data_IF_906974500744
#
_entry.id   IF_906974500744
#
_cell.length_a   1.000
_cell.length_b   1.000
_cell.length_c   1.000
_cell.angle_alpha   90.00
_cell.angle_beta   90.00
_cell.angle_gamma   90.00
#
_symmetry.space_group_name_H-M   'P 1'
#
loop_
_entity.id
_entity.type
_entity.pdbx_description
1 polymer ?
#
# COMPACT_ATOMS: atom_id res chain seq x y z
N UNK A 1 -32.62 15.27 -8.82
CA UNK A 1 -31.01 14.40 -9.30
C UNK A 1 -30.26 16.04 -9.31
N UNK A 2 -28.95 15.80 -7.96
CA UNK A 2 -28.73 16.84 -8.16
C UNK A 2 -27.53 16.85 -8.98
N UNK A 3 -26.95 17.78 -10.00
CA UNK A 3 -25.98 18.13 -11.60
C UNK A 3 -24.56 18.41 -10.45
N UNK A 4 -23.43 17.32 -10.83
CA UNK A 4 -22.35 17.49 -10.24
C UNK A 4 -21.66 18.46 -11.37
N UNK A 5 -21.30 20.00 -10.65
CA UNK A 5 -20.41 20.67 -11.45
C UNK A 5 -18.98 20.21 -11.21
N UNK A 6 -18.17 20.34 -12.07
CA UNK A 6 -17.03 19.55 -12.43
C UNK A 6 -16.47 21.12 -12.50
N UNK A 7 -15.30 21.46 -11.97
CA UNK A 7 -14.47 22.92 -12.10
C UNK A 7 -13.17 22.18 -12.69
N UNK A 8 -12.40 22.61 -13.61
CA UNK A 8 -11.21 22.22 -14.20
C UNK A 8 -9.68 23.62 -13.73
N UNK A 9 -9.45 22.88 -12.90
CA UNK A 9 -8.35 23.84 -12.25
C UNK A 9 -7.12 23.78 -13.36
N UNK A 10 -6.61 24.78 -13.37
CA UNK A 10 -5.18 24.78 -14.44
C UNK A 10 -3.99 24.16 -13.21
N UNK A 11 -3.09 23.58 -13.96
CA UNK A 11 -1.89 22.89 -13.20
C UNK A 11 -1.07 24.65 -12.92
N UNK A 12 -0.49 24.78 -11.69
CA UNK A 12 0.32 25.56 -11.44
C UNK A 12 1.68 26.11 -12.16
N UNK A 13 1.57 27.12 -12.83
CA UNK A 13 2.53 27.35 -14.12
C UNK A 13 4.11 27.05 -13.16
N UNK A 14 4.13 27.43 -12.12
CA UNK A 14 5.45 27.20 -11.35
C UNK A 14 5.81 26.01 -11.73
N UNK A 15 4.70 24.63 -11.95
CA UNK A 15 5.02 23.44 -11.85
C UNK A 15 5.35 22.71 -13.56
N UNK A 16 4.89 24.06 -14.29
CA UNK A 16 5.35 23.71 -15.56
C UNK A 16 6.62 23.26 -16.33
N UNK A 17 6.86 21.94 -16.80
CA UNK A 17 8.13 21.48 -16.91
C UNK A 17 8.39 20.54 -15.59
N UNK A 18 8.06 20.25 -14.59
CA UNK A 18 8.26 19.73 -13.63
C UNK A 18 7.52 18.42 -14.11
N UNK A 19 8.13 17.61 -14.05
CA UNK A 19 7.85 16.09 -14.04
C UNK A 19 7.39 15.67 -12.32
N UNK A 20 6.52 14.24 -12.63
CA UNK A 20 6.79 13.44 -11.21
C UNK A 20 7.85 13.00 -10.47
N UNK A 21 8.29 13.35 -9.40
CA UNK A 21 9.65 13.12 -8.93
C UNK A 21 9.53 11.73 -8.22
N UNK A 22 10.04 10.93 -8.41
CA UNK A 22 9.67 9.29 -7.62
C UNK A 22 10.50 9.50 -6.37
N UNK A 23 9.71 9.63 -5.35
CA UNK A 23 10.74 9.03 -4.07
C UNK A 23 11.19 8.05 -3.83
N UNK A 24 12.43 7.78 -3.42
CA UNK A 24 13.01 6.86 -3.76
C UNK A 24 12.93 5.67 -2.90
N UNK A 25 12.10 6.06 -1.72
CA UNK A 25 11.57 5.26 -0.56
C UNK A 25 10.47 4.60 -0.66
N UNK A 26 8.93 5.50 -1.38
CA UNK A 26 8.34 5.59 -2.16
C UNK A 26 7.34 4.10 -1.72
N UNK A 27 8.45 3.30 -2.48
CA UNK A 27 7.95 1.58 -2.53
C UNK A 27 7.74 1.21 -0.53
N UNK A 28 8.02 1.50 -0.30
CA UNK A 28 7.65 1.30 1.68
C UNK A 28 6.25 1.29 1.95
N UNK A 29 6.25 2.80 1.68
CA UNK A 29 4.54 3.24 1.68
C UNK A 29 3.63 2.33 1.20
N UNK A 30 3.70 2.48 0.29
CA UNK A 30 2.99 1.57 -1.04
C UNK A 30 3.00 0.00 -0.52
N UNK A 31 3.75 -0.43 -0.19
CA UNK A 31 3.96 -2.19 0.07
C UNK A 31 3.54 -2.26 1.81
N UNK A 32 3.54 -1.42 2.36
CA UNK A 32 2.43 -1.08 3.54
C UNK A 32 1.11 -0.90 3.68
N UNK A 33 0.64 -0.32 2.71
CA UNK A 33 -0.58 0.13 2.44
C UNK A 33 -1.60 -0.98 1.43
N UNK A 34 -0.45 -1.90 0.33
CA UNK A 34 -0.74 -3.24 -0.10
C UNK A 34 -1.03 -4.19 0.87
N UNK A 35 -0.31 -4.19 2.05
CA UNK A 35 -0.35 -5.12 3.04
C UNK A 35 -1.67 -4.91 4.24
N UNK A 36 -1.47 -3.61 3.94
CA UNK A 36 -3.12 -3.16 5.32
C UNK A 36 -4.10 -3.56 4.17
N UNK A 37 -4.57 -2.98 2.95
CA UNK A 37 -5.36 -3.60 2.06
C UNK A 37 -5.90 -4.57 1.87
N UNK A 38 -5.32 -6.14 2.27
CA UNK A 38 -5.57 -7.17 2.37
C UNK A 38 -6.56 -7.45 3.59
N UNK A 39 -6.95 -7.05 4.51
CA UNK A 39 -7.69 -6.93 5.22
C UNK A 39 -8.85 -6.10 5.34
N UNK A 40 -9.67 -6.64 5.14
CA UNK A 40 -11.26 -6.11 4.57
C UNK A 40 -11.77 -4.56 5.51
N UNK A 41 -11.45 -4.85 6.76
CA UNK A 41 -11.82 -3.87 8.01
C UNK A 41 -11.30 -2.61 7.93
N UNK A 42 -9.59 -2.71 7.14
CA UNK A 42 -9.19 -1.37 6.96
C UNK A 42 -9.36 -0.79 5.79
N UNK A 43 -9.81 -1.56 4.26
CA UNK A 43 -9.84 -1.15 3.21
C UNK A 43 -11.70 -0.71 2.68
N UNK A 44 -12.57 -1.33 3.58
CA UNK A 44 -14.29 -1.57 3.22
C UNK A 44 -15.06 -0.63 4.22
N UNK A 45 -14.37 -1.02 5.85
CA UNK A 45 -15.09 -0.94 6.87
C UNK A 45 -14.59 0.63 7.55
N UNK A 46 -15.33 1.70 7.46
CA UNK A 46 -14.84 2.74 7.89
C UNK A 46 -15.09 2.68 9.72
N UNK A 47 -14.10 2.37 10.50
CA UNK A 47 -14.47 2.25 12.25
C UNK A 47 -15.07 3.95 12.60
N UNK A 48 -16.23 3.85 13.13
CA UNK A 48 -16.53 5.39 14.28
C UNK A 48 -15.44 5.74 15.12
N UNK A 49 -14.73 4.92 15.67
CA UNK A 49 -13.80 4.64 16.82
C UNK A 49 -12.54 4.69 16.52
N UNK A 50 -11.55 5.55 16.72
CA UNK A 50 -9.95 5.12 16.57
C UNK A 50 -9.06 4.50 16.85
N UNK A 51 -9.70 3.59 18.58
CA UNK A 51 -9.06 3.03 19.21
C UNK A 51 -9.39 1.55 18.34
N UNK A 52 -10.35 1.10 17.64
CA UNK A 52 -11.00 0.22 16.25
C UNK A 52 -9.88 0.39 15.12
N UNK A 53 -10.16 1.15 15.03
CA UNK A 53 -8.61 1.30 13.05
C UNK A 53 -7.84 0.66 13.93
N UNK A 54 -7.07 1.76 15.03
CA UNK A 54 -5.72 1.52 15.65
C UNK A 54 -5.46 -0.01 15.57
N UNK A 55 -6.44 -0.70 16.56
CA UNK A 55 -6.14 -2.49 16.89
C UNK A 55 -6.36 -3.14 15.62
N UNK A 56 -6.88 -2.74 13.99
CA UNK A 56 -6.76 -3.27 13.20
C UNK A 56 -5.80 -3.16 12.50
N UNK A 57 -4.69 -2.07 12.38
CA UNK A 57 -3.47 -1.98 12.12
C UNK A 57 -2.38 -2.71 12.72
N UNK A 58 -2.68 -2.38 14.09
CA UNK A 58 -2.10 -3.59 14.88
C UNK A 58 -1.58 -4.89 14.39
N UNK A 59 -3.01 -5.48 14.08
CA UNK A 59 -3.27 -6.68 14.04
C UNK A 59 -3.04 -7.12 12.34
N UNK A 60 -3.16 -6.25 11.64
CA UNK A 60 -2.85 -6.57 10.27
C UNK A 60 -1.35 -6.64 10.41
N UNK A 61 -0.32 -5.92 11.12
CA UNK A 61 1.30 -5.83 11.35
C UNK A 61 1.54 -7.37 11.70
N UNK A 62 0.87 -7.92 13.09
CA UNK A 62 0.99 -9.23 13.72
C UNK A 62 0.89 -10.04 12.73
N UNK A 63 -0.32 -10.21 11.39
CA UNK A 63 -0.49 -11.33 11.20
C UNK A 63 0.36 -11.28 9.80
N UNK A 64 1.00 -10.46 9.15
CA UNK A 64 1.74 -10.82 7.84
C UNK A 64 3.31 -10.73 8.70
N UNK A 65 3.58 -10.15 10.31
CA UNK A 65 4.96 -11.19 10.61
C UNK A 65 4.76 -12.66 10.90
N UNK A 66 3.68 -13.05 11.41
CA UNK A 66 3.63 -14.52 11.65
C UNK A 66 3.63 -15.18 10.53
N UNK A 67 2.99 -14.78 9.30
CA UNK A 67 2.98 -15.34 8.10
C UNK A 67 4.48 -15.97 7.34
N UNK A 68 5.05 -14.81 7.32
CA UNK A 68 6.60 -14.60 7.09
C UNK A 68 7.45 -15.81 7.84
N UNK A 69 6.66 -16.62 9.91
CA UNK A 69 7.72 -16.96 10.04
C UNK A 69 7.02 -18.36 9.76
N UNK A 70 6.11 -18.67 9.60
CA UNK A 70 4.89 -19.88 9.53
C UNK A 70 5.08 -20.48 7.98
N UNK A 71 4.93 -19.42 7.00
CA UNK A 71 5.28 -19.72 5.70
C UNK A 71 6.51 -19.34 4.90
N UNK A 72 7.76 -20.60 5.02
CA UNK A 72 8.96 -20.63 4.14
C UNK A 72 8.21 -19.55 2.73
N UNK A 73 9.26 -18.70 2.00
CA UNK A 73 9.19 -18.23 0.58
C UNK A 73 9.76 -19.77 0.08
N UNK A 74 9.21 -19.90 -1.24
CA UNK A 74 9.41 -20.97 -1.63
C UNK A 74 10.76 -20.64 -2.28
N UNK A 75 11.63 -21.12 -2.04
CA UNK A 75 13.01 -20.39 -2.70
C UNK A 75 13.10 -21.29 -3.60
N UNK A 76 12.33 -20.55 -5.09
CA UNK A 76 12.28 -20.83 -6.32
C UNK A 76 13.71 -20.20 -7.21
N UNK A 77 14.92 -20.32 -6.33
CA UNK A 77 16.24 -20.12 -6.83
C UNK A 77 17.16 -21.19 -6.73
N UNK A 78 16.79 -21.92 -6.72
CA UNK A 78 18.15 -23.09 -6.06
C UNK A 78 18.05 -24.07 -7.27
N UNK A 79 17.57 -23.73 -8.20
CA UNK A 79 17.95 -24.68 -9.26
C UNK A 79 18.59 -24.29 -10.57
N UNK A 80 19.21 -23.09 -10.43
CA UNK A 80 19.97 -22.61 -12.01
C UNK A 80 21.54 -23.21 -11.23
N UNK A 81 21.58 -23.93 -12.53
CA UNK A 81 22.98 -24.77 -12.54
C UNK A 81 23.96 -23.76 -13.97
N UNK A 82 24.92 -23.50 -13.08
CA UNK A 82 25.79 -22.34 -13.94
C UNK A 82 26.42 -22.90 -15.17
N UNK A 83 25.58 -22.48 -16.17
CA UNK A 83 26.56 -23.31 -17.72
C UNK A 83 27.43 -23.35 -17.98
N UNK A 84 28.33 -24.40 -17.82
CA UNK A 84 29.51 -25.06 -18.06
C UNK A 84 30.20 -24.07 -19.21
#
# INVERSE_FOLDING_TARGET
MKDITVEVVRRNPDDEGKGFVPQPKRWVVEQVNGTLMLHRGLARNYDHRPDIAAYRVYWASTAGMLRRLTTPTPTGRDDVEPAA
#
